data_IF_264083676490
#
_entry.id   IF_264083676490
#
_cell.length_a   1.000
_cell.length_b   1.000
_cell.length_c   1.000
_cell.angle_alpha   90.00
_cell.angle_beta   90.00
_cell.angle_gamma   90.00
#
_symmetry.space_group_name_H-M   'P 1'
#
loop_
_entity.id
_entity.type
_entity.pdbx_description
1 polymer ?
#
# COMPACT_ATOMS: atom_id res chain seq x y z
N UNK A 1 8.36 -13.79 -13.70
CA UNK A 1 8.87 -12.35 -14.29
C UNK A 1 8.86 -11.27 -12.92
N UNK A 2 10.13 -10.42 -12.49
CA UNK A 2 9.93 -9.39 -12.01
C UNK A 2 9.39 -8.33 -12.59
N UNK A 3 8.34 -7.82 -11.71
CA UNK A 3 7.43 -6.73 -12.58
C UNK A 3 7.68 -5.20 -11.85
N UNK A 4 7.89 -4.62 -12.90
CA UNK A 4 7.80 -3.10 -12.38
C UNK A 4 6.75 -2.82 -11.25
N UNK A 5 7.01 -1.81 -10.78
CA UNK A 5 5.55 -1.01 -9.22
C UNK A 5 5.70 0.01 -9.76
N UNK A 6 4.43 0.26 -9.85
CA UNK A 6 3.91 2.04 -10.07
C UNK A 6 3.19 2.38 -9.09
N UNK A 7 2.99 3.70 -8.32
CA UNK A 7 2.34 3.98 -7.17
C UNK A 7 1.49 5.10 -7.91
N UNK A 8 0.16 5.20 -7.62
CA UNK A 8 -0.90 5.87 -8.25
C UNK A 8 -0.96 7.35 -7.69
N UNK A 9 -0.96 8.21 -8.23
CA UNK A 9 -0.89 10.27 -6.98
C UNK A 9 -2.52 9.64 -5.96
N UNK A 10 -3.08 8.51 -6.08
CA UNK A 10 -4.19 8.64 -4.92
C UNK A 10 -3.39 7.84 -3.96
N UNK A 11 -2.56 6.76 -4.31
CA UNK A 11 -1.99 6.19 -3.25
C UNK A 11 -0.44 6.59 -2.69
N UNK A 12 0.20 8.04 -3.49
CA UNK A 12 0.88 8.80 -3.00
C UNK A 12 0.31 9.76 -1.50
N UNK A 13 -0.70 10.20 -1.95
CA UNK A 13 -1.53 11.14 -1.38
C UNK A 13 -1.35 10.34 0.01
N UNK A 14 -2.38 9.40 -0.16
CA UNK A 14 -2.77 7.82 1.05
C UNK A 14 -1.51 7.81 1.80
N UNK A 15 -0.51 7.50 0.87
CA UNK A 15 0.66 7.12 1.82
C UNK A 15 1.55 8.58 2.44
N UNK A 16 1.69 9.70 2.12
CA UNK A 16 2.13 11.23 2.76
C UNK A 16 0.83 10.97 3.78
N UNK A 17 -0.49 11.46 4.09
CA UNK A 17 -1.61 11.23 5.12
C UNK A 17 -1.22 10.33 6.19
N UNK A 18 -1.05 9.27 5.62
CA UNK A 18 -0.12 8.20 6.46
C UNK A 18 0.69 8.36 7.86
N UNK A 19 1.96 8.65 6.69
CA UNK A 19 3.08 8.60 7.37
C UNK A 19 3.02 10.04 8.30
N UNK A 20 2.66 11.03 7.98
CA UNK A 20 2.05 12.67 8.66
C UNK A 20 1.48 12.29 10.10
N UNK A 21 -0.19 11.33 10.18
CA UNK A 21 -0.24 10.91 10.92
C UNK A 21 0.34 10.09 11.49
N UNK A 22 1.17 8.94 11.64
CA UNK A 22 1.85 8.95 12.28
C UNK A 22 2.84 9.25 12.98
N UNK A 23 3.33 9.96 12.37
CA UNK A 23 4.65 10.55 12.83
C UNK A 23 4.05 11.94 13.84
N UNK A 24 2.91 12.54 13.64
CA UNK A 24 2.18 13.22 14.79
C UNK A 24 1.78 12.67 15.92
N UNK A 25 1.06 11.63 15.52
CA UNK A 25 0.34 10.54 16.77
C UNK A 25 1.14 10.43 17.74
N UNK A 26 2.37 9.71 17.13
CA UNK A 26 3.54 8.96 18.03
C UNK A 26 4.70 9.72 18.47
N UNK A 27 4.98 10.80 17.99
CA UNK A 27 5.81 11.96 18.88
C UNK A 27 7.28 11.68 17.69
N UNK A 28 7.37 10.07 16.62
CA UNK A 28 8.49 9.79 16.89
C UNK A 28 8.52 9.83 15.31
N UNK A 29 9.56 10.33 14.65
CA UNK A 29 9.71 10.12 13.13
C UNK A 29 10.59 8.54 12.82
N UNK A 30 11.19 8.01 13.90
CA UNK A 30 11.16 6.52 13.97
C UNK A 30 9.94 5.21 13.38
N UNK A 31 9.04 5.63 13.94
CA UNK A 31 7.63 4.87 14.01
C UNK A 31 7.45 5.85 12.24
N UNK A 32 6.87 6.11 11.65
CA UNK A 32 6.92 6.93 10.28
C UNK A 32 7.81 6.08 9.10
N UNK A 33 9.71 5.90 9.80
CA UNK A 33 10.52 5.63 8.88
C UNK A 33 10.33 3.73 8.49
N UNK A 34 9.88 3.30 9.82
CA UNK A 34 9.81 2.00 9.98
C UNK A 34 8.57 1.27 9.18
N UNK A 35 7.47 2.24 9.08
CA UNK A 35 6.01 2.08 8.81
C UNK A 35 6.41 2.32 7.02
N UNK A 36 7.48 3.21 6.87
CA UNK A 36 7.65 3.35 5.16
C UNK A 36 8.41 2.23 4.53
N UNK A 37 9.36 1.76 5.37
CA UNK A 37 10.26 0.87 4.86
C UNK A 37 8.93 -0.60 4.95
N UNK A 38 8.10 -1.10 5.80
CA UNK A 38 7.11 -1.90 5.58
C UNK A 38 6.72 -1.96 4.12
N UNK A 39 6.09 -0.50 4.18
CA UNK A 39 5.35 -0.73 2.71
C UNK A 39 6.14 -0.99 1.83
N UNK A 40 7.25 -0.39 1.48
CA UNK A 40 8.40 0.18 0.40
C UNK A 40 8.41 -1.89 0.36
N UNK A 41 9.01 -2.55 1.11
CA UNK A 41 9.35 -4.16 1.59
C UNK A 41 7.62 -5.13 0.87
N UNK A 42 6.57 -4.39 1.36
CA UNK A 42 5.82 -5.35 0.71
C UNK A 42 4.79 -4.65 -0.53
N UNK A 43 5.58 -3.71 -1.39
CA UNK A 43 5.30 -3.33 -2.79
C UNK A 43 6.59 -4.49 -3.54
N UNK A 44 7.33 -4.50 -2.98
CA UNK A 44 8.51 -5.30 -3.17
C UNK A 44 8.29 -6.76 -3.96
N UNK A 45 7.44 -7.28 -2.29
CA UNK A 45 6.56 -8.89 -2.64
C UNK A 45 5.41 -8.41 -3.58
N UNK A 46 5.21 -7.95 -3.25
CA UNK A 46 3.69 -7.54 -4.64
C UNK A 46 4.59 -7.73 -6.08
N UNK A 47 5.36 -6.40 -6.97
CA UNK A 47 5.88 -6.99 -7.86
C UNK A 47 6.64 -8.54 -8.02
N UNK A 48 7.09 -9.15 -7.12
CA UNK A 48 7.50 -10.36 -7.20
C UNK A 48 6.58 -11.35 -7.54
N UNK A 49 5.48 -11.29 -6.33
CA UNK A 49 4.93 -12.27 -6.48
C UNK A 49 2.79 -11.73 -6.21
N UNK A 50 2.96 -11.45 -7.49
CA UNK A 50 1.23 -10.09 -7.48
C UNK A 50 -0.20 -10.95 -6.95
N UNK A 51 0.07 -12.50 -7.03
CA UNK A 51 -1.12 -13.68 -6.86
C UNK A 51 -0.99 -13.08 -5.46
N UNK A 52 -0.05 -13.07 -4.19
CA UNK A 52 -0.33 -13.27 -3.14
C UNK A 52 -1.47 -12.44 -2.53
N UNK A 53 -2.14 -11.20 -3.22
CA UNK A 53 -3.06 -10.71 -2.87
C UNK A 53 -4.70 -11.23 -3.21
N UNK A 54 -5.59 -11.30 -2.27
CA UNK A 54 -6.98 -11.77 -2.52
C UNK A 54 -7.62 -10.97 -3.77
N UNK A 55 -8.15 -11.68 -4.86
CA UNK A 55 -8.71 -10.98 -5.59
C UNK A 55 -9.63 -10.71 -5.45
N UNK A 56 -10.47 -9.17 -5.83
CA UNK A 56 -11.99 -8.76 -5.62
C UNK A 56 -12.55 -8.65 -7.14
N UNK A 57 -13.37 -8.17 -7.04
CA UNK A 57 -14.68 -8.46 -7.91
C UNK A 57 -14.33 -7.53 -9.02
N UNK A 58 -13.45 -6.68 -9.23
CA UNK A 58 -13.15 -5.19 -9.93
C UNK A 58 -12.07 -5.71 -10.34
N UNK A 59 -11.62 -6.43 -10.83
CA UNK A 59 -10.11 -7.50 -11.16
C UNK A 59 -9.05 -6.53 -10.29
N UNK A 60 -9.19 -5.84 -9.40
CA UNK A 60 -8.00 -5.16 -8.17
C UNK A 60 -7.67 -6.62 -7.52
N UNK A 61 -6.86 -6.26 -6.63
CA UNK A 61 -6.36 -7.36 -5.45
C UNK A 61 -5.81 -6.38 -4.48
N UNK A 62 -6.16 -7.21 -3.16
CA UNK A 62 -6.20 -6.55 -1.94
C UNK A 62 -5.00 -7.37 -0.92
N UNK A 63 -3.91 -6.32 -0.42
CA UNK A 63 -3.39 -7.71 0.45
C UNK A 63 -3.02 -6.74 1.93
N UNK A 64 -2.44 -6.84 2.84
CA UNK A 64 -2.34 -6.36 4.33
C UNK A 64 -0.48 -5.55 4.19
N UNK A 65 -0.35 -4.54 4.72
CA UNK A 65 0.92 -4.12 5.31
C UNK A 65 0.09 -3.71 6.74
N UNK A 66 0.89 -4.54 7.99
CA UNK A 66 0.34 -3.91 9.43
C UNK A 66 -1.33 -4.20 9.34
N UNK A 67 -1.54 -2.26 9.81
CA UNK A 67 -2.87 -2.19 9.86
C UNK A 67 -3.77 -1.72 8.92
N UNK A 68 -2.90 -1.37 7.71
CA UNK A 68 -3.49 -1.02 6.31
C UNK A 68 -3.31 -1.85 5.03
N UNK A 69 -4.66 -1.55 4.43
CA UNK A 69 -5.01 -2.50 3.34
C UNK A 69 -4.64 -1.62 2.09
N UNK A 70 -3.12 -2.54 1.33
CA UNK A 70 -2.90 -1.77 0.15
C UNK A 70 -3.81 -2.93 -1.54
N UNK A 71 -4.68 -1.74 -1.92
CA UNK A 71 -5.37 -1.77 -3.37
C UNK A 71 -4.37 -1.97 -4.19
N UNK A 72 -4.14 -3.26 -5.48
CA UNK A 72 -3.58 -2.73 -6.76
C UNK A 72 -3.81 -3.67 -7.92
N UNK A 73 -3.72 -3.27 -9.13
CA UNK A 73 -4.22 -3.90 -10.12
C UNK A 73 -2.61 -4.78 -10.94
N UNK A 74 -2.85 -6.09 -11.19
CA UNK A 74 -1.77 -6.53 -11.95
C UNK A 74 -2.22 -6.59 -13.40
N UNK A 75 -1.01 -5.90 -14.37
CA UNK A 75 -0.94 -5.75 -15.69
C UNK A 75 0.22 -7.18 -15.96
N UNK A 76 0.44 -7.07 -17.71
CA UNK A 76 1.49 -8.18 -17.67
C UNK A 76 2.87 -7.93 -17.20
N UNK A 77 3.27 -6.64 -17.44
CA UNK A 77 4.80 -5.92 -17.29
C UNK A 77 4.68 -5.69 -15.82
N UNK A 78 3.75 -4.69 -15.51
CA UNK A 78 3.48 -4.09 -14.10
C UNK A 78 2.83 -4.39 -12.97
N UNK A 79 2.77 -3.89 -12.00
CA UNK A 79 1.94 -3.79 -11.00
C UNK A 79 1.49 -2.41 -10.41
N UNK A 80 0.17 -2.02 -10.40
CA UNK A 80 0.33 -0.42 -9.89
C UNK A 80 -0.50 -0.37 -8.45
N UNK A 81 -0.28 0.39 -7.68
CA UNK A 81 -0.55 0.49 -6.52
C UNK A 81 -1.67 1.62 -6.48
N UNK A 82 -3.06 1.08 -6.23
CA UNK A 82 -3.97 1.79 -6.48
C UNK A 82 -4.29 2.72 -5.02
N UNK A 83 -4.43 2.52 -3.71
CA UNK A 83 -4.77 3.39 -2.60
C UNK A 83 -4.18 2.46 -1.73
N UNK A 84 -4.03 3.23 -0.57
CA UNK A 84 -3.56 2.62 0.85
C UNK A 84 -4.59 3.09 2.07
N UNK A 85 -5.51 2.09 2.65
CA UNK A 85 -6.32 2.85 3.57
C UNK A 85 -5.82 1.93 4.56
N UNK A 86 -6.51 2.81 6.07
CA UNK A 86 -6.25 2.38 7.01
C UNK A 86 -7.20 1.39 7.29
N UNK A 87 -7.23 0.20 7.66
CA UNK A 87 -8.10 -1.19 7.66
C UNK A 87 -9.19 -0.48 9.00
N UNK A 88 -8.68 -0.01 9.99
CA UNK A 88 -9.57 0.53 11.17
C UNK A 88 -10.42 1.85 11.28
N UNK A 89 -9.81 2.54 9.99
CA UNK A 89 -10.68 3.88 10.07
C UNK A 89 -12.02 3.40 8.63
N UNK A 90 -13.17 3.55 9.35
CA UNK A 90 -14.02 3.54 8.51
C UNK A 90 -13.33 4.79 7.48
N UNK A 91 -13.33 4.79 5.74
CA UNK A 91 -13.62 6.14 5.21
C UNK A 91 -15.04 6.21 5.03
N UNK A 92 -14.83 8.23 4.85
CA UNK A 92 -16.01 8.30 5.03
C UNK A 92 -16.69 8.09 3.77
N UNK A 93 -18.04 7.91 3.89
CA UNK A 93 -18.99 7.82 2.43
C UNK A 93 -19.03 9.15 2.06
#
# INVERSE_FOLDING_TARGET
MLKAFVISEQAKKDLSNIFDSVSDYTGSVTSAAKLREAFFDKFELIRLLPKTGKQRNDDTRETFCRHYRVVYREFDDRVEILTVIHSRRKYPQ
#
